data_IF_663535909535
#
_entry.id   IF_663535909535
#
_cell.length_a   1.000
_cell.length_b   1.000
_cell.length_c   1.000
_cell.angle_alpha   90.00
_cell.angle_beta   90.00
_cell.angle_gamma   90.00
#
_symmetry.space_group_name_H-M   'P 1'
#
loop_
_entity.id
_entity.type
_entity.pdbx_description
1 polymer ?
#
# COMPACT_ATOMS: atom_id res chain seq x y z
N UNK A 1 0.72 11.38 -53.56
CA UNK A 1 -0.89 12.12 -52.72
C UNK A 1 -0.90 10.81 -51.95
N UNK A 2 -0.69 9.38 -51.89
CA UNK A 2 -0.83 8.74 -50.70
C UNK A 2 -0.23 8.70 -49.27
N UNK A 3 1.06 9.23 -49.70
CA UNK A 3 2.22 9.52 -48.79
C UNK A 3 1.10 10.92 -47.62
N UNK A 4 0.56 11.63 -48.20
CA UNK A 4 0.34 12.69 -47.45
C UNK A 4 -1.04 12.77 -46.62
N UNK A 5 -1.98 11.63 -47.24
CA UNK A 5 -3.35 10.77 -46.73
C UNK A 5 -2.50 10.11 -45.39
N UNK A 6 -1.38 9.27 -45.46
CA UNK A 6 -0.96 8.35 -44.33
C UNK A 6 -0.65 9.30 -43.10
N UNK A 7 0.20 10.50 -43.73
CA UNK A 7 0.56 11.90 -43.07
C UNK A 7 -0.51 12.07 -42.08
N UNK A 8 -1.36 12.79 -42.43
CA UNK A 8 -3.17 13.13 -42.42
C UNK A 8 -3.42 12.49 -40.98
N UNK A 9 -3.45 11.01 -41.63
CA UNK A 9 -4.47 10.11 -40.71
C UNK A 9 -3.24 9.83 -39.56
N UNK A 10 -2.24 9.65 -39.62
CA UNK A 10 -1.24 9.55 -38.09
C UNK A 10 -1.43 10.81 -36.82
N UNK A 11 -1.37 12.47 -37.95
CA UNK A 11 -1.55 13.49 -37.19
C UNK A 11 -2.92 13.66 -36.39
N UNK A 12 -3.87 12.66 -37.10
CA UNK A 12 -5.05 12.84 -36.15
C UNK A 12 -5.38 11.73 -35.54
N UNK A 13 -4.35 10.71 -35.87
CA UNK A 13 -4.37 9.58 -34.64
C UNK A 13 -3.37 10.51 -33.20
N UNK A 14 -2.51 10.75 -33.38
CA UNK A 14 -1.56 11.19 -32.33
C UNK A 14 -2.32 12.32 -31.18
N UNK A 15 -2.95 13.41 -32.70
CA UNK A 15 -3.99 14.58 -32.02
C UNK A 15 -5.21 13.97 -31.15
N UNK A 16 -5.83 12.74 -31.35
CA UNK A 16 -6.76 12.20 -31.02
C UNK A 16 -6.02 11.15 -29.66
N UNK A 17 -5.09 10.88 -29.48
CA UNK A 17 -4.20 10.25 -28.39
C UNK A 17 -3.53 11.38 -27.50
N UNK A 18 -3.60 12.58 -27.74
CA UNK A 18 -2.79 13.68 -26.88
C UNK A 18 -4.34 14.29 -26.10
N UNK A 19 -5.34 14.27 -26.65
CA UNK A 19 -6.38 14.31 -26.02
C UNK A 19 -7.31 13.95 -25.38
N UNK A 20 -7.08 12.56 -25.28
CA UNK A 20 -8.14 11.23 -24.16
C UNK A 20 -6.89 11.52 -23.12
N UNK A 21 -5.21 11.67 -23.31
CA UNK A 21 -4.58 11.85 -21.97
C UNK A 21 -4.87 13.21 -21.49
N UNK A 22 -4.52 14.49 -21.79
CA UNK A 22 -5.09 15.33 -21.07
C UNK A 22 -6.51 15.41 -20.75
N UNK A 23 -7.33 14.96 -21.14
CA UNK A 23 -8.85 14.71 -19.90
C UNK A 23 -8.80 13.62 -19.27
N UNK A 24 -8.04 13.10 -19.30
CA UNK A 24 -7.59 11.57 -18.41
C UNK A 24 -6.73 12.25 -16.72
N UNK A 25 -5.92 13.71 -17.13
CA UNK A 25 -5.17 13.86 -16.61
C UNK A 25 -6.07 15.04 -15.54
N UNK A 26 -6.60 16.19 -16.62
CA UNK A 26 -7.96 16.80 -15.94
C UNK A 26 -9.05 15.94 -15.12
N UNK A 27 -9.10 14.53 -15.26
CA UNK A 27 -9.89 13.95 -14.48
C UNK A 27 -8.87 13.71 -13.27
N UNK A 28 -7.90 13.51 -13.10
CA UNK A 28 -7.39 12.65 -11.93
C UNK A 28 -6.93 14.09 -11.10
N UNK A 29 -6.75 15.11 -11.72
CA UNK A 29 -6.57 16.27 -11.16
C UNK A 29 -7.69 16.66 -10.12
N UNK A 30 -8.96 16.74 -10.43
CA UNK A 30 -10.22 17.03 -9.61
C UNK A 30 -10.48 15.98 -8.78
N UNK A 31 -9.88 14.40 -8.73
CA UNK A 31 -10.22 13.91 -7.85
C UNK A 31 -8.80 14.21 -6.64
N UNK A 32 -8.12 14.44 -7.48
CA UNK A 32 -7.06 14.65 -6.13
C UNK A 32 -7.12 16.01 -5.32
N UNK A 33 -7.66 17.02 -6.43
CA UNK A 33 -8.30 18.63 -5.23
C UNK A 33 -9.33 17.99 -4.48
N UNK A 34 -10.79 17.36 -5.16
CA UNK A 34 -11.23 16.93 -4.42
C UNK A 34 -11.13 16.16 -2.71
N UNK A 35 -9.90 15.49 -2.93
CA UNK A 35 -9.34 14.62 -1.71
C UNK A 35 -8.38 16.05 -0.99
N UNK A 36 -7.86 17.02 -1.39
CA UNK A 36 -7.36 17.96 -0.76
C UNK A 36 -5.91 17.95 -0.89
N UNK A 37 -5.07 16.54 -1.93
CA UNK A 37 -3.74 16.39 -2.45
C UNK A 37 -3.37 17.33 -3.36
N UNK A 38 -3.87 18.43 -4.14
CA UNK A 38 -4.00 19.51 -4.98
C UNK A 38 -4.58 21.02 -4.26
N UNK A 39 -4.21 21.89 -4.39
CA UNK A 39 -4.88 23.67 -4.52
C UNK A 39 -4.82 24.03 -5.44
N UNK A 40 -5.44 23.74 -6.60
CA UNK A 40 -5.59 24.16 -8.40
C UNK A 40 -4.06 23.56 -8.72
N UNK A 41 -2.48 24.38 -9.09
CA UNK A 41 -1.77 24.19 -9.97
C UNK A 41 -0.40 23.90 -8.70
N UNK A 42 -0.91 23.60 -7.21
CA UNK A 42 0.07 23.60 -6.01
C UNK A 42 -0.12 22.13 -5.67
N UNK A 43 1.21 21.99 -5.21
CA UNK A 43 0.91 20.48 -4.35
C UNK A 43 0.63 20.74 -2.54
N UNK A 44 -0.12 19.91 -2.66
CA UNK A 44 -0.50 19.62 -0.77
C UNK A 44 0.87 19.13 0.36
N UNK A 45 0.90 19.46 1.13
CA UNK A 45 2.07 18.86 2.29
C UNK A 45 1.43 17.27 1.70
N UNK A 46 0.13 16.96 2.05
CA UNK A 46 -0.63 15.34 1.65
C UNK A 46 -0.34 14.96 0.17
N UNK A 47 -0.31 15.73 -1.05
CA UNK A 47 0.07 15.57 -2.05
C UNK A 47 1.62 15.15 -2.26
N UNK A 48 2.71 16.17 -1.85
CA UNK A 48 3.88 15.18 -1.06
C UNK A 48 4.10 14.50 -0.88
N UNK A 49 3.19 13.62 0.50
CA UNK A 49 3.38 12.42 0.68
C UNK A 49 3.06 11.55 -0.06
N UNK A 50 1.96 11.56 -1.12
CA UNK A 50 0.90 10.42 -2.01
C UNK A 50 2.20 10.25 -3.45
N UNK A 51 2.75 11.47 -3.51
CA UNK A 51 3.64 11.51 -4.95
C UNK A 51 5.45 10.78 -3.70
N UNK A 52 5.12 10.07 -2.58
CA UNK A 52 6.55 9.16 -2.25
C UNK A 52 5.61 7.97 -2.06
N UNK A 53 4.65 7.06 -2.73
CA UNK A 53 4.19 5.85 -2.53
C UNK A 53 3.94 5.88 -4.00
N UNK A 54 4.61 4.53 -4.76
CA UNK A 54 4.75 3.93 -5.86
C UNK A 54 4.15 2.69 -6.08
N UNK A 55 2.56 2.61 -5.44
CA UNK A 55 1.76 1.39 -5.58
C UNK A 55 0.98 1.69 -6.72
N UNK A 56 -0.04 0.71 -7.17
CA UNK A 56 -1.24 1.00 -8.00
C UNK A 56 -2.57 1.46 -7.08
N UNK A 57 -2.17 1.09 -5.55
CA UNK A 57 -3.18 1.85 -4.37
C UNK A 57 -2.57 2.32 -3.65
N UNK A 58 -1.62 3.40 -4.19
CA UNK A 58 -0.91 4.11 -3.44
C UNK A 58 -1.75 5.43 -2.72
N UNK A 59 -3.17 5.77 -3.82
CA UNK A 59 -3.80 6.64 -3.29
C UNK A 59 -4.59 5.77 -2.33
N UNK A 60 -5.36 4.74 -1.86
CA UNK A 60 -5.42 4.51 -0.82
C UNK A 60 -4.53 4.18 0.67
N UNK A 61 -3.58 4.03 0.15
CA UNK A 61 -2.39 3.94 1.14
C UNK A 61 -2.20 4.93 1.97
N UNK A 62 -2.47 6.17 0.85
CA UNK A 62 -2.08 7.32 1.72
C UNK A 62 -3.46 7.85 2.50
N UNK A 63 -4.88 7.72 2.06
CA UNK A 63 -6.01 7.41 2.61
C UNK A 63 -6.26 6.84 4.04
N UNK A 64 -5.44 5.40 3.75
CA UNK A 64 -5.46 5.23 5.39
C UNK A 64 -4.34 5.30 5.88
N UNK A 65 -3.24 6.03 5.63
CA UNK A 65 -2.53 6.65 6.81
C UNK A 65 -2.95 8.36 6.74
N UNK A 66 -3.30 8.90 6.39
CA UNK A 66 -4.53 10.26 6.72
C UNK A 66 -5.23 10.11 7.37
N UNK A 67 -6.34 9.12 7.51
CA UNK A 67 -7.25 8.52 8.28
C UNK A 67 -6.86 8.18 9.91
N UNK A 68 -5.77 7.69 10.12
CA UNK A 68 -4.93 7.04 10.98
C UNK A 68 -5.41 5.51 11.32
N UNK A 69 -6.29 5.06 10.16
CA UNK A 69 -6.83 3.52 9.98
C UNK A 69 -5.90 2.18 10.20
N UNK A 70 -4.20 2.72 10.50
CA UNK A 70 -3.33 1.72 10.54
C UNK A 70 -2.69 2.06 12.51
N UNK A 71 -3.21 3.24 12.90
CA UNK A 71 -2.76 3.15 14.29
C UNK A 71 -2.93 2.32 15.03
N UNK A 72 -1.78 2.08 15.91
CA UNK A 72 -1.35 1.52 17.21
C UNK A 72 -1.44 -0.09 16.62
N UNK A 73 -1.42 -0.12 15.29
CA UNK A 73 -0.94 -1.53 15.66
C UNK A 73 0.20 -2.33 15.61
N UNK A 74 0.40 -3.47 16.06
CA UNK A 74 1.84 -4.05 16.06
C UNK A 74 2.63 -4.62 14.50
N UNK A 75 3.80 -4.78 14.27
CA UNK A 75 4.70 -4.69 13.03
C UNK A 75 3.88 -5.58 12.34
N UNK A 76 3.69 -6.78 12.96
CA UNK A 76 2.75 -8.00 12.17
C UNK A 76 1.39 -7.51 11.91
N UNK A 77 0.73 -6.73 12.43
CA UNK A 77 -0.67 -6.30 12.07
C UNK A 77 -0.79 -5.48 11.21
N UNK A 78 0.57 -4.61 10.91
CA UNK A 78 0.42 -3.68 9.98
C UNK A 78 1.03 -3.91 8.95
N UNK A 79 1.87 -5.37 8.60
CA UNK A 79 2.20 -6.37 7.86
C UNK A 79 0.98 -6.86 7.06
N UNK A 80 -0.17 -7.21 8.00
CA UNK A 80 -1.06 -8.13 7.39
C UNK A 80 -2.08 -7.08 6.89
N UNK A 81 -2.17 -5.83 7.00
CA UNK A 81 -3.13 -5.06 6.71
C UNK A 81 -2.33 -4.42 5.12
N UNK A 82 -1.05 -3.91 5.23
CA UNK A 82 -0.58 -3.69 3.93
C UNK A 82 -0.85 -4.55 3.19
N UNK A 83 -0.39 -5.77 3.14
CA UNK A 83 -0.31 -6.97 2.21
C UNK A 83 -1.86 -6.85 1.17
N UNK A 84 -2.66 -6.64 1.91
CA UNK A 84 -3.98 -6.43 1.29
C UNK A 84 -3.60 -5.17 0.08
N UNK A 85 -2.88 -4.37 -0.23
CA UNK A 85 -2.98 -3.56 -1.17
C UNK A 85 -1.91 -4.11 -2.24
N UNK A 86 -0.81 -5.21 -1.99
CA UNK A 86 0.41 -5.41 -2.82
C UNK A 86 0.09 -6.53 -2.76
N UNK A 87 -0.82 -7.47 -2.68
CA UNK A 87 -0.85 -9.05 -3.32
C UNK A 87 -2.38 -8.85 -3.82
N UNK A 88 -2.33 -9.60 -5.15
CA UNK A 88 -3.27 -9.81 -5.82
C UNK A 88 -2.96 -11.64 -6.36
N UNK A 89 -4.38 -11.76 -5.68
CA UNK A 89 -4.35 -13.44 -5.87
C UNK A 89 -5.00 -13.80 -7.71
N UNK A 90 -4.33 -15.00 -8.14
CA UNK A 90 -4.41 -15.34 -9.53
C UNK A 90 -5.82 -16.01 -9.94
N UNK A 91 -6.46 -16.54 -8.91
CA UNK A 91 -8.03 -17.16 -8.72
C UNK A 91 -9.27 -16.32 -8.08
N UNK A 92 -9.54 -15.27 -8.60
CA UNK A 92 -10.88 -14.68 -8.35
C UNK A 92 -12.26 -15.51 -7.96
N UNK A 93 -12.63 -16.69 -8.34
CA UNK A 93 -13.89 -16.78 -8.90
C UNK A 93 -14.46 -17.37 -7.30
N UNK A 94 -13.60 -18.33 -6.85
CA UNK A 94 -14.00 -19.35 -5.74
C UNK A 94 -13.82 -19.81 -4.44
N UNK A 95 -12.76 -18.54 -4.04
CA UNK A 95 -12.03 -18.38 -2.72
C UNK A 95 -12.93 -19.00 -1.86
N UNK A 96 -12.79 -19.44 -0.14
CA UNK A 96 -13.26 -19.59 0.51
C UNK A 96 -12.64 -18.13 0.85
N UNK A 97 -13.32 -17.75 2.40
CA UNK A 97 -13.18 -16.19 2.97
C UNK A 97 -11.96 -15.98 3.05
N UNK A 98 -10.75 -15.22 3.14
CA UNK A 98 -9.67 -15.36 3.30
C UNK A 98 -9.38 -15.06 5.26
N UNK A 99 -8.68 -16.09 5.69
CA UNK A 99 -8.12 -16.22 6.92
C UNK A 99 -7.15 -15.02 7.82
N UNK A 100 -7.81 -14.45 8.70
CA UNK A 100 -7.43 -13.06 9.19
C UNK A 100 -7.05 -13.47 10.55
N UNK A 101 -5.92 -12.64 11.00
CA UNK A 101 -5.38 -12.57 12.53
C UNK A 101 -6.92 -12.32 13.33
N UNK A 102 -6.21 -13.14 14.36
CA UNK A 102 -7.68 -12.04 15.66
C UNK A 102 -6.97 -10.86 16.14
N UNK A 103 -7.71 -9.91 16.62
CA UNK A 103 -7.33 -8.28 17.66
C UNK A 103 -8.34 -7.78 16.35
N UNK A 104 -7.27 -6.70 15.84
CA UNK A 104 -6.97 -5.39 15.11
C UNK A 104 -7.59 -5.11 14.20
N UNK A 105 -6.90 -6.21 13.47
CA UNK A 105 -6.41 -6.58 12.07
C UNK A 105 -7.98 -6.64 11.33
N UNK A 106 -9.02 -7.45 11.25
CA UNK A 106 -9.91 -7.49 10.63
C UNK A 106 -10.98 -6.35 11.29
N UNK A 107 -10.75 -5.36 11.84
CA UNK A 107 -11.51 -3.94 12.04
C UNK A 107 -10.85 -2.91 10.89
N UNK A 108 -9.10 -2.94 10.95
CA UNK A 108 -8.57 -2.21 9.87
C UNK A 108 -8.68 -2.71 8.75
N UNK A 109 -8.94 -3.63 8.25
CA UNK A 109 -8.76 -4.37 6.87
C UNK A 109 -10.54 -3.82 6.57
N UNK A 110 -11.36 -4.05 7.33
CA UNK A 110 -12.58 -3.75 7.00
C UNK A 110 -13.05 -1.84 6.96
N UNK A 111 -12.05 -1.09 7.34
CA UNK A 111 -11.80 0.74 7.71
C UNK A 111 -11.18 0.49 6.11
N UNK A 112 -10.22 -0.02 5.77
CA UNK A 112 -9.23 -0.29 4.35
C UNK A 112 -10.50 -0.16 3.72
N UNK A 113 -11.11 -1.20 3.39
CA UNK A 113 -11.92 -1.73 2.27
C UNK A 113 -13.14 -0.27 2.22
N UNK A 114 -13.82 -0.37 3.40
CA UNK A 114 -14.81 0.83 3.40
C UNK A 114 -13.96 2.21 2.58
N UNK A 115 -12.68 2.32 3.11
CA UNK A 115 -12.13 3.70 2.34
C UNK A 115 -12.31 3.02 0.80
N UNK A 116 -11.45 2.38 0.37
CA UNK A 116 -11.49 1.92 -0.91
C UNK A 116 -12.61 2.32 -1.88
N UNK A 117 -13.88 1.83 -1.27
CA UNK A 117 -15.30 1.95 -2.11
C UNK A 117 -15.46 3.23 -2.11
N UNK A 118 -15.64 4.22 -1.11
CA UNK A 118 -15.48 5.61 -1.04
C UNK A 118 -14.29 6.68 -2.34
N UNK A 119 -13.25 6.32 -2.21
CA UNK A 119 -12.62 5.93 -3.69
C UNK A 119 -12.63 5.57 -4.52
N UNK A 120 -13.02 5.11 -4.98
CA UNK A 120 -13.69 3.79 -6.41
C UNK A 120 -14.86 4.55 -6.82
N UNK A 121 -15.50 5.35 -5.74
CA UNK A 121 -17.16 6.14 -5.98
C UNK A 121 -16.48 7.40 -6.64
N UNK A 122 -15.68 7.57 -5.52
CA UNK A 122 -15.30 8.89 -6.88
C UNK A 122 -14.46 8.82 -7.87
N UNK A 123 -13.82 8.19 -8.02
CA UNK A 123 -13.21 8.08 -9.34
C UNK A 123 -14.09 7.42 -10.66
N UNK A 124 -15.57 6.96 -10.41
CA UNK A 124 -16.30 6.41 -11.21
C UNK A 124 -17.39 8.00 -11.26
N UNK A 125 -17.53 8.24 -10.44
CA UNK A 125 -17.92 10.00 -10.78
C UNK A 125 -16.99 11.27 -11.37
N UNK A 126 -16.03 10.54 -11.44
CA UNK A 126 -14.87 11.51 -12.64
C UNK A 126 -14.60 10.41 -13.85
N UNK A 127 -16.01 9.65 -14.22
CA UNK A 127 -15.00 8.69 -15.37
C UNK A 127 -13.73 8.08 -15.29
N UNK A 128 -13.13 7.58 -14.04
CA UNK A 128 -11.70 6.78 -14.21
C UNK A 128 -11.91 5.40 -13.15
N UNK A 129 -11.44 4.32 -13.83
CA UNK A 129 -11.14 3.59 -12.72
C UNK A 129 -9.79 2.59 -13.22
N UNK A 130 -9.03 3.34 -12.33
CA UNK A 130 -7.66 2.71 -11.79
C UNK A 130 -7.13 2.19 -10.48
N UNK A 131 -8.60 2.16 -9.71
CA UNK A 131 -8.31 1.43 -8.17
C UNK A 131 -8.88 0.07 -8.18
N UNK A 132 -8.20 -0.95 -8.40
CA UNK A 132 -8.62 -2.53 -8.17
C UNK A 132 -8.85 -2.61 -6.61
N UNK A 133 -9.75 -3.24 -6.31
CA UNK A 133 -9.98 -3.70 -5.01
C UNK A 133 -8.63 -4.14 -3.95
N UNK A 134 -8.67 -4.25 -2.96
CA UNK A 134 -7.65 -4.55 -2.06
C UNK A 134 -7.92 -6.36 -1.77
N UNK A 135 -6.94 -7.36 -2.28
CA UNK A 135 -6.83 -8.51 -1.88
C UNK A 135 -6.42 -8.83 -0.53
N UNK A 136 -7.11 -9.45 0.36
CA UNK A 136 -7.32 -9.86 1.68
C UNK A 136 -6.42 -11.12 1.80
N UNK A 137 -6.44 -12.58 0.68
CA UNK A 137 -5.61 -13.43 0.68
C UNK A 137 -4.15 -13.74 1.12
N UNK A 138 -3.35 -12.65 1.28
CA UNK A 138 -1.93 -12.97 1.47
C UNK A 138 -1.89 -12.26 3.23
N UNK A 139 -2.83 -11.64 3.62
CA UNK A 139 -2.83 -11.42 4.81
C UNK A 139 -2.85 -12.30 6.52
N UNK A 140 -2.88 -13.15 6.20
CA UNK A 140 -2.59 -14.35 7.04
C UNK A 140 -1.21 -14.67 6.77
N UNK A 141 -0.66 -15.02 6.25
CA UNK A 141 0.84 -15.29 5.41
C UNK A 141 1.54 -14.25 5.97
N UNK A 142 1.60 -12.91 5.52
CA UNK A 142 1.98 -11.99 5.92
C UNK A 142 2.30 -11.75 7.66
N UNK A 143 1.29 -11.95 8.24
CA UNK A 143 1.26 -11.97 9.68
C UNK A 143 1.56 -13.12 10.43
N UNK A 144 1.64 -14.14 10.02
CA UNK A 144 2.47 -15.76 10.33
C UNK A 144 3.98 -15.22 10.24
N UNK A 145 4.28 -15.12 9.28
CA UNK A 145 6.16 -14.49 9.13
C UNK A 145 6.36 -13.25 9.51
N UNK A 146 5.58 -12.21 9.67
CA UNK A 146 6.13 -11.18 10.69
C UNK A 146 6.43 -11.73 12.01
N UNK A 147 5.74 -12.52 12.36
CA UNK A 147 5.70 -13.09 13.97
C UNK A 147 6.70 -14.46 13.79
N UNK A 148 7.60 -14.34 12.92
CA UNK A 148 8.65 -15.79 13.02
C UNK A 148 8.36 -17.24 12.28
N UNK A 149 6.88 -17.33 11.88
CA UNK A 149 6.48 -18.21 12.12
C UNK A 149 7.47 -19.07 10.67
N UNK A 150 7.61 -20.46 10.52
CA UNK A 150 8.66 -20.95 9.80
C UNK A 150 7.73 -21.38 8.47
N UNK A 151 8.55 -21.05 7.20
CA UNK A 151 8.05 -20.91 5.58
C UNK A 151 7.01 -22.28 5.75
N UNK A 152 7.81 -23.36 6.01
CA UNK A 152 6.72 -24.57 5.99
C UNK A 152 5.36 -24.22 6.05
N UNK A 153 5.36 -23.69 7.78
CA UNK A 153 4.06 -23.70 8.80
C UNK A 153 3.35 -22.72 7.32
N UNK A 154 3.83 -21.38 6.78
CA UNK A 154 2.76 -20.68 6.40
C UNK A 154 2.00 -21.13 5.17
N UNK A 155 3.38 -21.97 4.54
CA UNK A 155 2.73 -22.62 3.06
C UNK A 155 1.52 -23.15 3.70
N UNK A 156 1.79 -23.94 4.17
CA UNK A 156 0.63 -25.36 5.12
C UNK A 156 -1.12 -24.74 5.12
N UNK A 157 -0.61 -23.60 5.86
CA UNK A 157 -1.85 -22.67 6.10
C UNK A 157 -2.13 -22.23 4.81
N UNK A 158 -1.38 -21.94 3.92
CA UNK A 158 -2.11 -21.32 2.48
C UNK A 158 -1.96 -22.00 1.46
N UNK A 159 -2.54 -23.09 1.04
CA UNK A 159 -2.70 -23.95 -0.19
C UNK A 159 -2.15 -23.03 -1.36
N UNK A 160 -3.19 -22.22 -1.65
CA UNK A 160 -2.74 -21.56 -2.78
C UNK A 160 -1.71 -21.15 -3.32
N UNK A 161 -0.77 -20.79 -2.09
CA UNK A 161 0.19 -19.91 -2.42
C UNK A 161 1.90 -20.56 -2.73
N UNK A 162 1.84 -20.74 -3.43
CA UNK A 162 3.77 -21.45 -3.81
C UNK A 162 4.90 -20.58 -3.46
N UNK A 163 5.58 -21.18 -2.74
CA UNK A 163 6.56 -20.72 -2.61
C UNK A 163 7.41 -19.58 -3.06
N UNK A 164 7.54 -19.36 -4.52
CA UNK A 164 8.01 -18.17 -5.82
C UNK A 164 6.87 -16.68 -5.10
N UNK A 165 5.36 -17.16 -5.35
CA UNK A 165 4.68 -16.46 -5.10
C UNK A 165 4.98 -15.91 -3.74
N UNK A 166 5.12 -16.58 -2.72
CA UNK A 166 5.58 -15.86 -1.55
C UNK A 166 6.32 -14.86 -1.19
N UNK A 167 7.82 -15.34 -1.75
CA UNK A 167 8.92 -14.41 -1.92
C UNK A 167 8.69 -13.58 -2.72
N UNK A 168 7.69 -13.41 -3.34
CA UNK A 168 7.42 -12.44 -4.49
C UNK A 168 6.49 -11.33 -3.51
N UNK A 169 5.63 -11.59 -2.78
CA UNK A 169 4.51 -11.26 -2.20
C UNK A 169 5.14 -10.45 -0.83
N UNK A 170 5.84 -11.11 -0.33
CA UNK A 170 6.62 -10.61 0.47
C UNK A 170 7.53 -9.19 0.17
N UNK A 171 8.58 -9.45 -0.71
CA UNK A 171 9.50 -8.58 -1.49
C UNK A 171 8.34 -7.09 -2.08
N UNK A 172 7.48 -7.24 -2.59
CA UNK A 172 6.12 -6.26 -2.86
C UNK A 172 5.74 -5.80 -1.48
N UNK A 173 5.47 -6.47 -0.44
CA UNK A 173 5.03 -5.85 0.30
C UNK A 173 6.04 -4.90 1.59
N UNK A 174 7.42 -5.72 1.65
CA UNK A 174 8.27 -4.63 2.31
C UNK A 174 8.54 -3.72 1.76
N UNK A 175 8.94 -3.70 0.20
CA UNK A 175 8.82 -2.21 -0.76
C UNK A 175 7.82 -1.11 -0.39
N UNK A 176 6.63 -1.92 -0.19
CA UNK A 176 5.35 -0.54 0.12
C UNK A 176 5.40 -0.13 1.32
N UNK A 177 6.21 -1.44 2.50
CA UNK A 177 5.96 -0.67 4.03
C UNK A 177 7.14 0.21 3.96
N UNK A 178 8.39 0.33 2.93
CA UNK A 178 9.19 1.19 3.05
C UNK A 178 9.23 2.65 2.50
N UNK A 179 8.17 2.74 1.42
CA UNK A 179 7.78 3.84 1.22
C UNK A 179 6.66 4.39 2.13
N UNK A 180 5.63 3.72 2.95
CA UNK A 180 4.94 4.26 4.16
C UNK A 180 5.76 4.97 4.83
N UNK A 181 7.05 4.01 5.09
CA UNK A 181 7.80 4.34 6.01
C UNK A 181 8.50 6.08 5.57
N UNK A 182 8.83 6.47 4.61
CA UNK A 182 9.37 7.56 3.62
C UNK A 182 8.37 8.34 4.15
N UNK A 183 6.87 7.86 3.21
CA UNK A 183 6.06 8.60 3.07
C UNK A 183 5.10 9.77 4.58
N UNK A 184 5.47 8.80 5.94
CA UNK A 184 5.04 9.31 7.11
C UNK A 184 6.52 9.94 7.34
N UNK A 185 5.66 11.62 7.89
CA UNK A 185 6.51 12.35 8.75
C UNK A 185 7.04 12.20 10.24
N UNK A 186 8.89 11.66 10.33
CA UNK A 186 9.18 11.52 11.42
C UNK A 186 8.19 12.89 12.02
N UNK A 187 7.93 12.23 13.38
CA UNK A 187 6.87 13.19 14.38
C UNK A 187 8.18 14.10 15.06
N UNK A 188 8.47 15.44 15.04
CA UNK A 188 8.92 15.85 15.37
C UNK A 188 9.37 16.11 17.39
N UNK A 189 8.26 15.50 17.30
CA UNK A 189 8.58 15.76 18.82
C UNK A 189 8.58 14.55 20.06
N UNK A 190 8.93 13.12 19.33
CA UNK A 190 9.77 12.24 19.71
C UNK A 190 11.64 12.50 19.91
N UNK A 191 11.82 12.91 20.94
CA UNK A 191 13.30 12.96 20.85
C UNK A 191 13.88 11.86 21.13
N UNK A 192 15.01 11.30 20.43
CA UNK A 192 15.97 10.10 20.01
C UNK A 192 15.99 9.57 21.84
N UNK A 193 15.18 8.27 21.51
CA UNK A 193 15.68 7.51 22.37
C UNK A 193 17.25 7.64 23.48
N UNK A 194 17.41 8.58 24.25
CA UNK A 194 18.66 8.40 25.53
C UNK A 194 18.85 7.29 25.88
N UNK A 195 19.75 6.14 25.20
CA UNK A 195 19.87 5.21 25.51
C UNK A 195 20.22 4.90 27.40
N UNK A 196 20.44 5.99 27.83
CA UNK A 196 20.74 5.78 29.37
C UNK A 196 19.89 5.90 30.10
N UNK A 197 18.65 6.49 29.66
CA UNK A 197 17.60 7.08 30.59
C UNK A 197 16.54 5.69 31.01
N UNK A 198 16.72 5.64 32.21
CA UNK A 198 15.33 4.61 33.00
C UNK A 198 14.38 4.24 32.49
N UNK A 199 13.33 3.19 32.11
CA UNK A 199 12.38 3.31 31.40
C UNK A 199 11.41 3.51 32.66
N UNK A 200 11.04 4.92 32.43
CA UNK A 200 9.41 4.72 33.55
C UNK A 200 8.41 3.82 33.00
N UNK A 201 7.89 2.66 34.52
CA UNK A 201 7.33 1.53 33.69
C UNK A 201 5.59 2.08 33.84
N UNK A 202 5.65 3.47 34.33
CA UNK A 202 3.85 4.16 34.10
C UNK A 202 3.91 5.22 33.34
N UNK A 203 4.98 5.36 31.94
CA UNK A 203 5.06 6.28 31.03
C UNK A 203 3.94 5.66 29.68
N UNK A 204 2.97 6.57 29.69
CA UNK A 204 1.72 5.91 28.47
C UNK A 204 2.32 5.35 27.07
N UNK A 205 2.25 4.16 26.72
CA UNK A 205 3.16 3.42 25.69
C UNK A 205 3.19 4.58 24.50
N UNK A 206 4.38 5.04 24.25
CA UNK A 206 4.44 5.95 23.50
C UNK A 206 4.15 4.88 21.86
N UNK A 207 3.06 5.85 21.33
CA UNK A 207 2.32 5.47 20.09
C UNK A 207 3.26 5.73 19.30
N UNK A 208 2.96 4.39 19.00
CA UNK A 208 4.61 4.29 18.17
C UNK A 208 3.76 4.86 16.38
N UNK A 209 4.60 5.74 15.74
CA UNK A 209 3.95 6.20 14.72
C UNK A 209 3.74 4.99 13.44
N UNK A 210 3.14 5.04 12.52
CA UNK A 210 2.79 3.95 11.56
C UNK A 210 4.35 3.79 11.09
N UNK A 211 5.29 4.75 11.00
CA UNK A 211 6.75 4.68 10.01
C UNK A 211 7.53 3.78 11.04
N UNK A 212 7.44 4.04 12.52
CA UNK A 212 8.36 2.74 12.92
C UNK A 212 7.82 1.76 13.41
N UNK A 213 6.88 1.81 13.08
CA UNK A 213 5.75 0.40 12.73
C UNK A 213 6.30 -0.69 11.59
N UNK A 214 6.04 0.44 9.98
CA UNK A 214 6.68 -0.24 9.39
C UNK A 214 7.86 -0.58 9.12
N UNK A 215 8.81 0.25 9.64
CA UNK A 215 10.35 -0.37 9.93
C UNK A 215 10.10 -1.95 10.42
N UNK A 216 10.19 -1.57 12.02
CA UNK A 216 9.82 -2.40 12.50
C UNK A 216 9.47 -3.98 11.82
N UNK A 217 8.72 -3.97 11.06
CA UNK A 217 7.84 -4.55 10.24
C UNK A 217 8.38 -5.60 8.80
N UNK A 218 9.45 -4.59 8.41
CA UNK A 218 10.43 -4.67 7.73
C UNK A 218 11.79 -5.71 8.04
N UNK A 219 11.91 -5.11 9.16
CA UNK A 219 13.19 -5.56 9.85
C UNK A 219 12.60 -7.59 10.23
N UNK A 220 11.67 -7.43 10.88
CA UNK A 220 11.13 -8.70 10.91
C UNK A 220 10.45 -9.76 10.12
N UNK A 221 10.50 -9.01 8.62
CA UNK A 221 10.40 -9.98 7.69
C UNK A 221 11.90 -10.22 6.62
N UNK A 222 12.63 -9.35 6.72
CA UNK A 222 13.87 -9.67 6.12
C UNK A 222 14.92 -10.78 6.80
N UNK A 223 14.53 -12.19 6.96
CA UNK A 223 14.74 -13.24 7.55
C UNK A 223 14.50 -14.75 6.23
N UNK A 224 15.36 -15.43 6.28
CA UNK A 224 15.66 -16.76 5.10
C UNK A 224 15.49 -16.37 4.21
N UNK A 225 14.54 -17.25 3.72
CA UNK A 225 14.67 -17.25 1.88
C UNK A 225 14.82 -15.41 1.41
N UNK A 226 13.82 -14.70 2.15
CA UNK A 226 13.45 -13.28 1.70
C UNK A 226 15.02 -12.41 1.95
N UNK A 227 15.81 -12.66 2.98
CA UNK A 227 17.63 -12.12 3.67
C UNK A 227 18.23 -12.89 1.98
N UNK A 228 18.20 -13.87 1.81
CA UNK A 228 19.22 -14.41 0.70
C UNK A 228 18.97 -13.78 -0.93
N UNK A 229 17.43 -13.69 -1.14
CA UNK A 229 17.13 -13.42 -2.18
C UNK A 229 17.38 -11.70 -2.24
N UNK A 230 17.76 -11.53 -1.58
CA UNK A 230 18.00 -10.12 -1.85
C UNK A 230 19.96 -9.45 -1.86
N UNK A 231 20.60 -10.08 -1.92
CA UNK A 231 21.60 -10.71 -2.60
C UNK A 231 22.21 -11.28 -3.53
N UNK A 232 20.98 -11.52 -4.59
CA UNK A 232 21.41 -12.43 -5.74
C UNK A 232 20.93 -11.13 -6.82
N UNK A 233 20.71 -9.98 -6.65
CA UNK A 233 20.45 -8.62 -7.26
C UNK A 233 21.07 -7.77 -7.57
#
# INVERSE_FOLDING_TARGET
>A
MRLRRETEALERRVAGRSHVIARTFDRVCRVLERLSYLDGDTVTPDGQRLARLYSELDLLAAECLRRGLWDGLSPAELAACVSALSFESRQADDAQPPRLPKGPVPEALAATIRTWGELDQLEKDNELSFLREPDLGFAWAAYRWARGARLESVLDESPDLTPGDFVRSVKQLIDLLDQIASATPADPKTPSPDPSAPADPLAPSASRTVAATARSAIDAMRRGVIAYSAVAD
#
